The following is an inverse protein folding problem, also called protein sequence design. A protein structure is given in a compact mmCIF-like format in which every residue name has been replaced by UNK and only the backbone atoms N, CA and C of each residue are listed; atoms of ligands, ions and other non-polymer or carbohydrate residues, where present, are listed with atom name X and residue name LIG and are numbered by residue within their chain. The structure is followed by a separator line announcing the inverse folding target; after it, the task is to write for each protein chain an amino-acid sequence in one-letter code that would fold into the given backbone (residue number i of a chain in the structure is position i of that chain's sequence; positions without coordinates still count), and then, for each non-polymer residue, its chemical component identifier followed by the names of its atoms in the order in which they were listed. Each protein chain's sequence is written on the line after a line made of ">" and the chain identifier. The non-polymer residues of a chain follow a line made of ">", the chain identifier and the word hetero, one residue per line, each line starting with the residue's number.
data_IF_700020962757
#
_entry.id   IF_700020962757
#
_cell.length_a   1.000
_cell.length_b   1.000
_cell.length_c   1.000
_cell.angle_alpha   90.00
_cell.angle_beta   90.00
_cell.angle_gamma   90.00
#
_symmetry.space_group_name_H-M   'P 1'
#
loop_
_entity.id
_entity.type
_entity.pdbx_description
1 polymer ?
#
# COMPACT_ATOMS: atom_id res chain seq x y z
N UNK A 1 -0.28 -23.68 -0.13
CA UNK A 1 -0.21 -22.26 -1.30
C UNK A 1 -0.94 -22.00 -2.28
N UNK A 2 -1.32 -20.88 -1.79
CA UNK A 2 -2.29 -19.97 -2.52
C UNK A 2 -1.79 -19.53 -4.01
N UNK A 3 -1.60 -19.89 -4.69
CA UNK A 3 -1.25 -19.38 -6.07
C UNK A 3 -2.69 -18.70 -6.34
N UNK A 4 -2.64 -17.60 -6.37
CA UNK A 4 -4.25 -17.04 -7.14
C UNK A 4 -3.66 -16.90 -8.49
N UNK A 5 -3.98 -16.97 -9.67
CA UNK A 5 -3.91 -16.78 -10.88
C UNK A 5 -3.62 -15.47 -11.64
N UNK A 6 -3.81 -14.44 -10.70
CA UNK A 6 -4.66 -13.43 -11.46
C UNK A 6 -3.18 -12.25 -11.16
N UNK A 7 -2.13 -12.66 -10.25
CA UNK A 7 -1.05 -12.19 -9.73
C UNK A 7 0.33 -12.08 -10.45
N UNK A 8 0.58 -10.70 -11.07
CA UNK A 8 1.28 -10.50 -12.11
C UNK A 8 3.18 -10.36 -11.46
N UNK A 9 3.34 -11.18 -10.35
CA UNK A 9 4.50 -11.68 -9.55
C UNK A 9 4.64 -12.34 -8.31
N UNK A 10 5.87 -13.10 -7.83
CA UNK A 10 6.04 -13.76 -6.50
C UNK A 10 6.01 -12.70 -5.42
N UNK A 11 7.01 -11.33 -5.46
CA UNK A 11 7.08 -10.69 -4.39
C UNK A 11 6.24 -9.25 -4.64
N UNK A 12 6.36 -8.75 -3.50
CA UNK A 12 5.49 -7.82 -3.43
C UNK A 12 6.08 -7.32 -2.25
N UNK A 13 6.10 -5.85 -2.34
CA UNK A 13 6.60 -4.69 -1.37
C UNK A 13 4.87 -4.51 -0.61
N UNK A 14 4.95 -4.36 0.82
CA UNK A 14 3.72 -3.99 1.29
C UNK A 14 3.63 -2.83 2.13
N UNK A 15 2.58 -1.88 1.73
CA UNK A 15 2.39 -1.06 3.54
C UNK A 15 0.72 -1.29 3.67
N UNK A 16 1.15 -1.02 5.33
CA UNK A 16 -0.32 -1.14 5.68
C UNK A 16 -0.42 0.73 6.23
N UNK A 17 -2.31 0.22 6.27
CA UNK A 17 -2.32 1.43 7.19
C UNK A 17 -3.96 1.06 7.54
N UNK A 18 -3.74 2.26 8.61
CA UNK A 18 -4.84 2.42 9.88
C UNK A 18 -5.78 3.47 9.61
N UNK A 19 -6.94 3.43 9.77
CA UNK A 19 -7.57 4.54 10.10
C UNK A 19 -7.66 5.30 11.13
N UNK A 20 -6.37 6.31 11.24
CA UNK A 20 -5.99 6.74 12.41
C UNK A 20 -5.43 8.43 11.87
N UNK A 21 -5.84 9.44 11.84
CA UNK A 21 -5.28 10.29 11.31
C UNK A 21 -5.21 12.03 12.42
N UNK A 22 -4.21 12.87 12.08
CA UNK A 22 -4.49 14.24 13.36
C UNK A 22 -4.79 13.81 14.49
N UNK A 23 -4.55 12.69 15.26
CA UNK A 23 -5.18 12.31 16.52
C UNK A 23 -6.18 11.94 16.80
N UNK A 24 -7.20 11.92 15.63
CA UNK A 24 -8.55 11.49 15.43
C UNK A 24 -8.70 10.00 14.70
N UNK A 25 -8.98 8.96 15.72
CA UNK A 25 -9.38 7.37 15.46
C UNK A 25 -11.27 7.43 14.57
N UNK A 26 -10.87 7.63 13.16
CA UNK A 26 -12.43 7.12 12.71
C UNK A 26 -13.00 5.58 13.14
N UNK A 27 -13.78 5.48 12.92
CA UNK A 27 -14.81 3.44 13.47
C UNK A 27 -14.62 2.75 12.55
N UNK A 28 -13.86 1.92 12.07
CA UNK A 28 -13.98 0.77 10.94
C UNK A 28 -13.83 1.24 9.56
N UNK A 29 -12.92 2.84 9.48
CA UNK A 29 -13.15 3.02 8.20
C UNK A 29 -11.87 2.66 7.00
N UNK A 30 -12.61 1.64 6.67
CA UNK A 30 -11.55 0.73 5.49
C UNK A 30 -10.72 2.24 4.54
N UNK A 31 -11.91 2.95 4.05
CA UNK A 31 -11.60 4.28 2.95
C UNK A 31 -10.20 4.98 3.43
N UNK A 32 -10.37 5.01 4.48
CA UNK A 32 -9.29 5.85 5.23
C UNK A 32 -8.22 5.28 5.60
N UNK A 33 -8.05 4.03 5.88
CA UNK A 33 -7.35 3.12 6.12
C UNK A 33 -5.94 3.07 4.55
N UNK A 34 -7.02 2.53 3.76
CA UNK A 34 -6.62 1.98 2.02
C UNK A 34 -5.73 3.49 1.90
N UNK A 35 -6.11 4.55 2.15
CA UNK A 35 -5.21 6.25 1.78
C UNK A 35 -4.59 6.47 2.41
N UNK A 36 -4.14 6.05 3.82
CA UNK A 36 -3.41 6.13 4.54
C UNK A 36 -2.46 5.33 4.00
N UNK A 37 -2.40 3.70 3.30
CA UNK A 37 -1.77 2.67 3.20
C UNK A 37 -1.18 3.03 1.56
N UNK A 38 -2.13 3.88 1.10
CA UNK A 38 -1.64 4.71 -0.07
C UNK A 38 -0.23 6.01 -0.57
N UNK A 39 -0.58 6.57 0.94
CA UNK A 39 0.08 7.69 1.12
C UNK A 39 1.48 7.48 1.97
N UNK A 40 1.40 6.51 2.58
CA UNK A 40 2.82 5.58 2.94
C UNK A 40 3.45 5.24 1.71
N UNK A 41 3.00 4.44 1.16
CA UNK A 41 3.56 3.80 -0.28
C UNK A 41 4.32 4.88 -1.33
N UNK A 42 2.87 6.18 -1.27
CA UNK A 42 3.88 7.48 -2.03
C UNK A 42 5.02 7.94 -1.46
N UNK A 43 5.09 7.88 0.18
CA UNK A 43 5.97 8.79 0.79
C UNK A 43 7.51 8.29 0.43
N UNK A 44 7.14 6.42 0.16
CA UNK A 44 8.30 5.39 0.00
C UNK A 44 8.93 6.17 -0.85
N UNK A 45 7.98 5.91 -2.00
CA UNK A 45 8.79 5.70 -3.57
C UNK A 45 9.41 7.28 -3.78
N UNK A 46 9.40 8.64 -2.96
CA UNK A 46 9.84 9.86 -3.12
C UNK A 46 11.61 9.49 -2.89
N UNK A 47 11.69 8.56 -1.77
CA UNK A 47 12.97 8.01 -1.80
C UNK A 47 13.89 7.63 -2.67
N UNK A 48 13.42 6.98 -3.90
CA UNK A 48 14.30 6.62 -5.05
C UNK A 48 13.63 7.73 -6.17
N UNK A 49 13.49 8.86 -5.55
CA UNK A 49 13.79 9.71 -6.70
C UNK A 49 11.87 10.12 -7.67
N UNK A 50 11.14 9.48 -6.92
CA UNK A 50 9.93 9.98 -7.50
C UNK A 50 9.32 10.86 -7.29
N UNK A 51 8.95 11.89 -7.91
CA UNK A 51 7.49 12.92 -7.25
C UNK A 51 6.31 12.18 -7.03
N UNK A 52 5.75 13.09 -6.12
CA UNK A 52 4.43 12.68 -5.51
C UNK A 52 3.44 12.30 -6.77
N UNK A 53 3.22 13.54 -7.96
CA UNK A 53 2.53 13.00 -8.80
C UNK A 53 2.65 12.12 -9.82
N UNK A 54 4.09 11.31 -9.74
CA UNK A 54 4.58 10.00 -10.44
C UNK A 54 4.28 9.26 -9.71
N UNK A 55 4.25 8.86 -8.22
CA UNK A 55 4.00 8.27 -7.49
C UNK A 55 2.58 7.69 -7.52
N UNK A 56 1.47 9.03 -7.34
CA UNK A 56 0.10 8.32 -7.00
C UNK A 56 -0.32 8.05 -8.68
N UNK A 57 0.35 8.55 -9.51
CA UNK A 57 -0.48 8.00 -11.35
C UNK A 57 0.32 6.62 -11.20
N UNK A 58 1.65 6.41 -10.79
CA UNK A 58 1.83 4.91 -10.88
C UNK A 58 1.17 3.83 -10.52
N UNK A 59 0.46 4.39 -8.67
CA UNK A 59 -0.33 3.81 -7.97
C UNK A 59 -1.24 3.26 -8.54
N UNK A 60 -2.39 4.03 -9.56
CA UNK A 60 -3.48 4.21 -10.07
C UNK A 60 -3.45 3.28 -11.44
N UNK A 61 -2.20 3.15 -11.87
CA UNK A 61 -2.11 2.51 -13.36
C UNK A 61 -1.32 1.16 -13.30
N UNK A 62 -0.74 0.76 -12.34
CA UNK A 62 0.02 -0.27 -11.95
C UNK A 62 -0.86 -1.38 -11.56
N UNK A 63 -0.60 -2.80 -11.25
CA UNK A 63 -1.27 -3.88 -11.15
C UNK A 63 -1.05 -4.21 -9.80
N UNK A 64 -1.17 -3.11 -8.87
CA UNK A 64 -1.38 -2.86 -7.42
C UNK A 64 -2.60 -3.90 -7.41
N UNK A 65 -2.42 -4.07 -5.58
CA UNK A 65 -4.06 -4.58 -4.89
C UNK A 65 -3.47 -3.98 -3.20
N UNK A 66 -5.30 -3.48 -3.37
CA UNK A 66 -5.47 -3.22 -2.20
C UNK A 66 -6.39 -4.32 -1.49
N UNK A 67 -5.48 -4.79 -0.40
CA UNK A 67 -6.60 -6.09 0.25
C UNK A 67 -7.24 -5.71 2.08
N UNK A 68 -8.59 -5.41 2.18
CA UNK A 68 -8.57 -5.20 3.68
C UNK A 68 -8.38 -6.32 4.27
N UNK A 69 -7.47 -6.25 5.28
CA UNK A 69 -5.99 -7.31 5.85
C UNK A 69 -6.92 -7.58 7.25
N UNK A 70 -7.78 -6.42 7.82
CA UNK A 70 -8.76 -6.83 8.95
C UNK A 70 -9.57 -5.74 9.81
N UNK A 71 -10.88 -6.03 10.03
CA UNK A 71 -11.86 -5.11 10.24
C UNK A 71 -12.45 -5.90 11.90
N UNK A 72 -12.09 -7.06 12.15
CA UNK A 72 -12.52 -7.39 13.64
C UNK A 72 -11.78 -6.80 14.72
N UNK A 73 -10.91 -5.60 14.70
CA UNK A 73 -10.38 -4.87 15.66
C UNK A 73 -11.45 -3.55 16.15
N UNK A 74 -12.07 -3.78 16.95
CA UNK A 74 -13.19 -2.24 17.38
C UNK A 74 -12.85 -1.31 17.24
N UNK A 75 -13.43 -0.39 16.27
CA UNK A 75 -12.83 0.85 15.66
C UNK A 75 -11.68 1.16 14.85
N UNK A 76 -11.26 -0.30 14.56
CA UNK A 76 -10.03 0.05 13.66
C UNK A 76 -9.96 -1.12 12.73
N UNK A 77 -9.48 -0.40 11.48
CA UNK A 77 -9.37 -1.35 10.40
C UNK A 77 -8.32 -0.76 9.58
N UNK A 78 -7.77 -2.03 8.67
CA UNK A 78 -6.64 -2.30 8.60
C UNK A 78 -6.45 -2.49 6.92
N UNK A 79 -5.76 -2.12 6.36
CA UNK A 79 -5.71 -2.15 4.93
C UNK A 79 -4.47 -2.15 4.61
N UNK A 80 -3.79 -2.73 3.60
CA UNK A 80 -2.80 -3.11 2.96
C UNK A 80 -2.62 -3.16 1.63
N UNK A 81 -1.89 -2.46 1.01
CA UNK A 81 -1.35 -1.96 -0.08
C UNK A 81 -0.32 -3.48 -0.44
N UNK A 82 -0.29 -3.90 -1.77
CA UNK A 82 0.41 -4.97 -1.89
C UNK A 82 1.21 -4.43 -3.59
N UNK A 83 2.47 -4.02 -3.42
CA UNK A 83 3.26 -3.50 -5.16
C UNK A 83 3.38 -4.35 -5.38
N UNK A 84 3.75 -5.36 -6.68
CA UNK A 84 4.70 -5.48 -6.97
C UNK A 84 5.88 -5.37 -7.46
N UNK A 85 7.06 -5.70 -6.98
CA UNK A 85 8.52 -5.64 -7.02
C UNK A 85 9.06 -5.27 -8.29
N UNK A 86 8.34 -6.27 -9.25
CA UNK A 86 8.91 -6.65 -11.00
C UNK A 86 8.46 -5.66 -12.04
N UNK A 87 7.51 -4.50 -11.70
CA UNK A 87 7.44 -3.27 -12.40
C UNK A 87 8.20 -1.89 -11.97
N UNK A 88 9.64 -2.33 -11.39
CA UNK A 88 10.82 -1.41 -11.31
C UNK A 88 12.00 -1.93 -11.94
N UNK A 89 12.61 -1.15 -12.56
CA UNK A 89 14.30 -1.85 -12.70
C UNK A 89 15.13 -1.28 -12.00
N UNK A 90 14.56 -0.91 -11.07
CA UNK A 90 15.61 -0.35 -9.52
C UNK A 90 15.49 -1.31 -8.26
N UNK A 91 16.51 -1.49 -7.41
CA UNK A 91 16.81 -1.95 -6.51
C UNK A 91 15.58 -1.39 -5.21
N UNK A 92 14.30 -1.26 -5.19
CA UNK A 92 13.45 -0.33 -4.07
C UNK A 92 13.06 -1.23 -2.92
N UNK A 93 14.44 -2.07 -2.67
CA UNK A 93 14.11 -3.00 -0.87
C UNK A 93 14.37 -1.95 -0.09
N UNK A 94 14.12 -1.96 0.90
CA UNK A 94 14.98 -1.77 1.98
C UNK A 94 16.20 -2.02 2.23
N UNK A 95 17.34 -0.86 2.22
CA UNK A 95 18.48 -0.78 2.76
C UNK A 95 18.58 -1.27 4.46
N UNK A 96 19.81 -1.89 4.52
CA UNK A 96 19.93 -1.78 6.08
C UNK A 96 21.03 -0.72 6.24
#
# INVERSE_FOLDING_TARGET
>A
MTTNPLFFGNRYLTFSGFNFRNSEQAFNDCTLAAREAMLQAMDYLTNFGYRGEQAYILLGVAPIELRISGITDVRNACVTLYMPLDIFNQGILPRE
#
